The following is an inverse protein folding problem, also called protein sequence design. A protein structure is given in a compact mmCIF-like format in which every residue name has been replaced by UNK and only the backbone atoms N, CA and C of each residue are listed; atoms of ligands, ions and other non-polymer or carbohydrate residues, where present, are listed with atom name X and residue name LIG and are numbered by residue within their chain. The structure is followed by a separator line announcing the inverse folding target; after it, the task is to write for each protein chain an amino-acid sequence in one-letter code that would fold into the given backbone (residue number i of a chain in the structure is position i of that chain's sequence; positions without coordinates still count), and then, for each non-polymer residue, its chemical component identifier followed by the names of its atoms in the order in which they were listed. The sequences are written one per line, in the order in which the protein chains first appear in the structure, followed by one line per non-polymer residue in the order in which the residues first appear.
data_IF_773067335684
#
_entry.id   IF_773067335684
#
_cell.length_a   1.000
_cell.length_b   1.000
_cell.length_c   1.000
_cell.angle_alpha   90.00
_cell.angle_beta   90.00
_cell.angle_gamma   90.00
#
_symmetry.space_group_name_H-M   'P 1'
#
loop_
_entity.id
_entity.type
_entity.pdbx_description
1 polymer ?
#
# COMPACT_ATOMS: atom_id res chain seq x y z
N UNK A 1 0.88 -16.93 -8.06
CA UNK A 1 1.34 -16.70 -9.24
C UNK A 1 -0.46 -16.70 -9.58
N UNK A 2 -0.62 -15.62 -11.49
CA UNK A 2 -2.13 -15.92 -11.26
C UNK A 2 -1.59 -14.84 -13.33
N UNK A 3 -3.10 -14.96 -13.86
CA UNK A 3 -3.22 -14.44 -14.94
C UNK A 3 -3.78 -13.46 -14.80
N UNK A 4 -3.08 -12.38 -15.80
CA UNK A 4 -3.64 -11.40 -16.09
C UNK A 4 -4.61 -10.90 -17.09
N UNK A 5 -5.81 -10.60 -17.46
CA UNK A 5 -7.01 -10.46 -18.19
C UNK A 5 -7.11 -9.27 -19.09
N UNK A 6 -7.72 -8.97 -20.31
CA UNK A 6 -7.75 -8.65 -20.76
C UNK A 6 -7.38 -7.65 -21.86
N UNK A 7 -7.12 -6.68 -22.91
CA UNK A 7 -7.03 -6.67 -24.32
C UNK A 7 -5.45 -5.86 -24.58
N UNK A 8 -5.60 -6.34 -25.86
CA UNK A 8 -4.27 -5.08 -26.69
C UNK A 8 -5.39 -4.46 -27.82
N UNK A 9 -5.19 -3.30 -27.45
CA UNK A 9 -5.75 -2.06 -28.28
C UNK A 9 -5.03 -1.86 -29.20
N UNK A 10 -3.83 -1.64 -29.32
CA UNK A 10 -2.34 -1.06 -29.89
C UNK A 10 -1.25 -1.96 -29.65
N UNK A 11 0.10 -1.83 -30.57
CA UNK A 11 1.03 -2.94 -30.23
C UNK A 11 2.28 -2.16 -29.17
N UNK A 12 1.52 -0.86 -28.50
CA UNK A 12 2.51 -0.07 -27.19
C UNK A 12 2.02 -0.33 -26.45
N UNK A 13 0.63 -0.43 -26.05
CA UNK A 13 -0.41 -0.47 -24.89
C UNK A 13 -0.91 -1.58 -24.54
N UNK A 14 -1.25 -1.96 -23.42
CA UNK A 14 -1.86 -3.39 -22.83
C UNK A 14 -2.62 -2.88 -21.75
N UNK A 15 -3.82 -3.21 -22.29
CA UNK A 15 -5.30 -3.18 -21.10
C UNK A 15 -5.31 -4.19 -20.46
N UNK A 16 -4.99 -4.15 -19.11
CA UNK A 16 -5.11 -5.28 -17.87
C UNK A 16 -6.27 -4.81 -17.17
N UNK A 17 -7.58 -5.22 -17.36
CA UNK A 17 -8.63 -5.34 -16.75
C UNK A 17 -8.93 -6.30 -15.30
N UNK A 18 -8.73 -7.50 -15.78
CA UNK A 18 -9.16 -8.65 -14.53
C UNK A 18 -8.06 -9.58 -14.41
N UNK A 19 -7.97 -10.12 -13.23
CA UNK A 19 -6.29 -10.90 -12.75
C UNK A 19 -7.01 -11.98 -11.97
N UNK A 20 -6.91 -13.19 -12.37
CA UNK A 20 -7.07 -14.66 -11.94
C UNK A 20 -5.94 -15.25 -11.54
N UNK A 21 -6.14 -15.83 -9.80
CA UNK A 21 -5.18 -16.13 -9.06
C UNK A 21 -5.34 -17.86 -9.64
N UNK A 22 -3.98 -18.50 -9.60
CA UNK A 22 -3.95 -19.75 -9.70
C UNK A 22 -3.64 -20.80 -9.19
N UNK A 23 -4.38 -21.81 -8.74
CA UNK A 23 -3.81 -22.76 -7.59
C UNK A 23 -2.25 -23.12 -8.02
N UNK A 24 -2.00 -23.38 -6.76
CA UNK A 24 -0.58 -23.60 -6.58
C UNK A 24 -0.32 -24.83 -6.11
N UNK A 25 0.32 -26.08 -6.52
CA UNK A 25 0.69 -27.35 -6.55
C UNK A 25 2.24 -27.64 -5.28
N UNK A 26 1.79 -27.72 -3.71
CA UNK A 26 3.23 -27.55 -3.17
C UNK A 26 4.17 -28.06 -2.94
N UNK A 27 4.39 -28.86 -4.29
CA UNK A 27 6.04 -29.02 -4.30
C UNK A 27 6.91 -27.99 -4.95
N UNK A 28 7.29 -26.91 -3.85
CA UNK A 28 8.61 -26.22 -4.59
C UNK A 28 8.12 -25.04 -5.14
N UNK A 29 9.18 -23.78 -5.58
CA UNK A 29 9.21 -22.54 -5.88
C UNK A 29 9.26 -22.25 -7.20
N UNK A 30 8.78 -23.72 -7.76
CA UNK A 30 8.72 -23.82 -9.59
C UNK A 30 7.47 -23.33 -10.46
N UNK A 31 8.12 -22.34 -11.50
CA UNK A 31 6.75 -21.54 -11.72
C UNK A 31 6.14 -22.51 -12.95
N UNK A 32 6.23 -24.00 -12.91
CA UNK A 32 5.82 -24.72 -13.95
C UNK A 32 4.29 -25.25 -13.72
N UNK A 33 3.24 -24.51 -12.89
CA UNK A 33 2.31 -25.24 -12.68
C UNK A 33 1.12 -23.82 -12.99
N UNK A 34 1.34 -23.71 -14.43
CA UNK A 34 0.11 -22.84 -14.92
C UNK A 34 -0.81 -24.47 -15.78
N UNK A 35 -1.67 -25.26 -15.09
CA UNK A 35 -2.49 -25.50 -15.48
C UNK A 35 -3.19 -25.61 -16.29
N UNK A 36 -3.17 -26.36 -17.52
CA UNK A 36 -4.09 -25.35 -19.35
C UNK A 36 -5.52 -25.89 -18.77
N UNK A 37 -5.97 -26.76 -18.03
CA UNK A 37 -7.50 -27.48 -18.04
C UNK A 37 -7.83 -26.33 -17.19
N UNK A 38 -7.19 -26.10 -15.87
CA UNK A 38 -7.75 -24.84 -15.04
C UNK A 38 -8.39 -23.55 -15.53
N UNK A 39 -7.07 -22.77 -16.75
CA UNK A 39 -6.96 -22.24 -17.25
C UNK A 39 -8.11 -21.80 -18.09
N UNK A 40 -8.69 -23.21 -18.99
CA UNK A 40 -9.79 -23.08 -20.24
C UNK A 40 -10.64 -23.32 -19.21
N UNK A 41 -11.13 -23.71 -18.25
CA UNK A 41 -12.30 -23.74 -17.26
C UNK A 41 -12.79 -22.72 -17.03
N UNK A 42 -11.50 -21.69 -16.48
CA UNK A 42 -12.15 -20.51 -15.67
C UNK A 42 -12.38 -19.50 -16.92
N UNK A 43 -11.39 -19.71 -18.08
CA UNK A 43 -12.24 -18.78 -19.46
C UNK A 43 -13.09 -18.84 -19.94
N UNK A 44 -13.32 -19.80 -19.80
CA UNK A 44 -15.56 -20.56 -20.32
C UNK A 44 -16.18 -20.16 -19.36
N UNK A 45 -16.10 -20.13 -17.64
CA UNK A 45 -17.24 -19.43 -16.97
C UNK A 45 -17.03 -18.45 -17.45
N UNK A 46 -16.02 -17.35 -17.08
CA UNK A 46 -15.86 -15.85 -17.85
C UNK A 46 -16.70 -15.56 -18.87
N UNK A 47 -16.22 -16.82 -20.34
CA UNK A 47 -17.63 -16.11 -21.10
C UNK A 47 -18.66 -16.42 -21.10
N UNK A 48 -19.44 -17.28 -19.75
CA UNK A 48 -20.55 -17.09 -19.83
C UNK A 48 -21.40 -15.87 -18.60
N UNK A 49 -20.49 -15.52 -17.85
CA UNK A 49 -20.69 -14.20 -17.56
C UNK A 49 -20.50 -13.01 -18.61
N UNK A 50 -20.58 -12.81 -20.04
CA UNK A 50 -20.17 -12.41 -20.59
C UNK A 50 -19.10 -11.06 -20.42
N UNK A 51 -17.84 -11.34 -20.02
CA UNK A 51 -16.27 -11.38 -19.63
C UNK A 51 -15.31 -11.92 -21.11
N UNK A 52 -15.64 -11.79 -21.99
CA UNK A 52 -14.43 -11.73 -23.19
C UNK A 52 -13.26 -11.92 -23.42
N UNK A 53 -12.83 -11.58 -22.02
CA UNK A 53 -11.14 -10.72 -22.02
C UNK A 53 -9.81 -12.07 -22.66
N UNK A 54 -9.07 -11.65 -22.93
CA UNK A 54 -8.31 -12.47 -23.28
C UNK A 54 -6.70 -12.66 -22.21
N UNK A 55 -6.60 -13.62 -22.28
CA UNK A 55 -5.02 -13.62 -21.39
C UNK A 55 -3.80 -12.87 -21.67
N UNK A 56 -3.90 -11.53 -21.35
CA UNK A 56 -2.47 -10.58 -21.84
C UNK A 56 -0.80 -11.25 -21.03
N UNK A 57 -0.95 -12.00 -20.05
CA UNK A 57 -0.07 -12.51 -19.77
C UNK A 57 -0.83 -13.13 -18.18
N UNK A 58 0.72 -12.56 -17.14
CA UNK A 58 0.87 -13.49 -16.14
C UNK A 58 1.66 -12.67 -14.83
N UNK A 59 1.34 -12.92 -13.90
CA UNK A 59 1.49 -12.80 -12.85
C UNK A 59 2.68 -13.37 -11.38
N UNK A 60 3.52 -13.61 -10.88
CA UNK A 60 3.96 -13.98 -9.27
C UNK A 60 4.68 -12.83 -8.95
N UNK A 61 4.69 -13.34 -7.67
CA UNK A 61 5.50 -12.27 -6.46
C UNK A 61 6.43 -13.14 -6.13
N UNK A 62 7.14 -11.70 -5.52
CA UNK A 62 8.94 -12.32 -4.61
C UNK A 62 9.04 -11.63 -3.52
N UNK A 63 8.36 -12.74 -2.43
CA UNK A 63 8.25 -12.07 -0.95
C UNK A 63 9.59 -11.81 -0.62
N UNK A 64 10.21 -10.03 0.02
CA UNK A 64 11.62 -10.04 0.25
C UNK A 64 12.40 -9.76 -0.78
N UNK A 65 12.98 -10.49 -1.93
CA UNK A 65 13.91 -10.25 -2.42
C UNK A 65 13.71 -8.84 -3.64
N UNK A 66 12.76 -8.57 -3.69
CA UNK A 66 12.50 -7.26 -4.94
C UNK A 66 12.09 -7.34 -6.04
N UNK A 67 12.15 -6.96 -6.90
CA UNK A 67 11.47 -7.07 -8.28
C UNK A 67 13.06 -7.62 -9.38
N UNK A 68 13.48 -8.42 -9.57
CA UNK A 68 14.11 -8.97 -10.74
C UNK A 68 13.57 -10.22 -11.35
N UNK A 69 13.64 -11.11 -12.30
CA UNK A 69 13.44 -12.03 -12.89
C UNK A 69 14.63 -13.02 -12.56
N UNK A 70 14.80 -13.98 -11.88
CA UNK A 70 15.43 -15.14 -11.57
C UNK A 70 15.51 -16.00 -12.62
N UNK A 71 16.47 -16.78 -13.22
CA UNK A 71 17.10 -17.50 -14.47
C UNK A 71 15.39 -18.72 -14.61
N UNK A 72 14.78 -19.18 -13.51
CA UNK A 72 14.26 -20.13 -13.77
C UNK A 72 12.32 -19.73 -13.96
N UNK A 73 12.65 -18.39 -13.95
CA UNK A 73 11.37 -17.99 -14.54
C UNK A 73 11.39 -17.31 -15.99
N UNK A 74 13.00 -17.30 -16.32
CA UNK A 74 12.90 -16.99 -17.58
C UNK A 74 13.12 -18.06 -18.91
N UNK A 75 13.56 -19.17 -17.92
CA UNK A 75 13.12 -20.47 -19.00
C UNK A 75 11.93 -20.90 -19.34
N UNK A 76 10.88 -20.65 -18.87
CA UNK A 76 9.37 -20.92 -18.51
C UNK A 76 9.00 -20.12 -19.34
N UNK A 77 9.47 -18.45 -19.85
CA UNK A 77 8.83 -17.23 -20.56
C UNK A 77 9.24 -17.70 -21.76
N UNK A 78 10.07 -18.41 -22.14
CA UNK A 78 10.53 -18.67 -23.76
C UNK A 78 9.38 -19.46 -24.64
N UNK A 79 8.10 -20.65 -23.70
CA UNK A 79 7.58 -21.17 -24.48
C UNK A 79 5.91 -20.20 -24.93
N UNK A 80 5.78 -19.73 -24.36
CA UNK A 80 4.19 -18.55 -24.46
C UNK A 80 4.91 -17.09 -24.78
N UNK A 81 4.32 -16.63 -26.00
CA UNK A 81 4.45 -15.38 -26.47
C UNK A 81 3.54 -14.41 -25.91
N UNK A 82 3.84 -14.16 -24.55
CA UNK A 82 2.70 -13.37 -23.68
C UNK A 82 3.26 -12.26 -22.77
N UNK A 83 3.00 -11.66 -22.42
CA UNK A 83 3.65 -10.36 -21.46
C UNK A 83 3.61 -11.34 -20.24
N UNK A 84 4.54 -10.84 -19.35
CA UNK A 84 4.73 -10.93 -17.52
C UNK A 84 4.82 -9.78 -16.69
N UNK A 85 4.02 -9.62 -15.86
CA UNK A 85 4.06 -8.38 -14.90
C UNK A 85 4.59 -9.20 -13.67
N UNK A 86 5.61 -8.97 -13.12
CA UNK A 86 6.30 -9.21 -12.01
C UNK A 86 5.30 -8.31 -10.68
N UNK A 87 4.04 -9.08 -10.39
CA UNK A 87 3.80 -8.04 -9.18
C UNK A 87 4.29 -8.54 -7.85
N UNK A 88 4.89 -7.56 -7.37
CA UNK A 88 5.33 -7.16 -5.87
C UNK A 88 4.11 -6.89 -5.30
N UNK A 89 3.82 -8.02 -4.13
CA UNK A 89 3.02 -7.74 -3.33
C UNK A 89 3.92 -7.85 -2.08
N UNK A 90 4.40 -6.56 -1.47
CA UNK A 90 4.99 -6.36 -0.31
C UNK A 90 3.67 -6.45 0.72
N UNK A 91 3.65 -6.88 2.07
CA UNK A 91 3.16 -6.29 3.12
C UNK A 91 2.62 -5.04 2.79
N UNK A 92 0.80 -5.42 3.17
CA UNK A 92 -0.17 -4.38 3.46
C UNK A 92 0.45 -2.89 3.52
N UNK A 93 1.33 -2.10 3.75
CA UNK A 93 1.41 -0.29 3.73
C UNK A 93 2.06 0.27 2.82
N UNK A 94 1.88 -0.81 1.57
CA UNK A 94 2.38 0.17 -0.28
C UNK A 94 2.56 -0.34 -0.95
N UNK A 95 1.59 0.05 -1.91
CA UNK A 95 0.91 -0.53 -2.96
C UNK A 95 2.77 -0.39 -3.72
N UNK A 96 3.59 -1.01 -4.35
CA UNK A 96 4.58 -0.45 -5.16
C UNK A 96 4.34 -1.79 -6.44
N UNK A 97 3.85 -1.30 -7.37
CA UNK A 97 3.68 -2.14 -8.44
C UNK A 97 4.81 -1.84 -9.61
N UNK A 98 5.95 -1.94 -9.77
CA UNK A 98 6.90 -1.44 -10.36
C UNK A 98 7.34 -2.15 -11.79
N UNK A 99 7.57 -3.21 -12.02
CA UNK A 99 7.83 -4.32 -13.11
C UNK A 99 6.96 -5.26 -13.91
N UNK A 100 6.80 -4.42 -15.02
CA UNK A 100 6.21 -5.37 -16.11
C UNK A 100 8.05 -5.77 -16.90
N UNK A 101 8.02 -7.13 -17.25
CA UNK A 101 8.87 -7.49 -17.56
C UNK A 101 9.22 -8.10 -18.81
N UNK A 102 9.33 -7.38 -20.05
CA UNK A 102 8.99 -8.11 -21.52
C UNK A 102 10.19 -8.84 -21.87
N UNK A 103 10.32 -10.42 -21.69
CA UNK A 103 12.00 -10.82 -22.08
C UNK A 103 12.03 -11.21 -23.58
N UNK A 104 12.95 -10.67 -24.58
CA UNK A 104 13.25 -10.56 -25.71
C UNK A 104 13.68 -12.15 -26.37
N UNK A 105 13.16 -12.24 -27.54
CA UNK A 105 13.54 -13.12 -28.42
C UNK A 105 13.97 -12.71 -29.64
N UNK A 106 15.45 -12.24 -30.28
CA UNK A 106 16.04 -11.96 -31.40
C UNK A 106 15.47 -11.13 -31.95
N UNK A 107 16.16 -10.07 -32.77
CA UNK A 107 16.41 -8.95 -32.85
C UNK A 107 15.80 -7.08 -32.74
N UNK A 108 16.95 -6.64 -32.31
CA UNK A 108 17.14 -4.86 -32.11
C UNK A 108 15.53 -4.13 -32.05
N UNK A 109 15.23 -4.24 -30.88
CA UNK A 109 14.18 -3.19 -30.81
C UNK A 109 15.39 -1.94 -30.14
N UNK A 110 14.72 -0.65 -31.12
CA UNK A 110 15.04 0.84 -30.97
C UNK A 110 14.06 1.08 -29.79
N UNK A 111 14.15 1.27 -28.28
CA UNK A 111 13.51 1.55 -27.60
C UNK A 111 12.81 2.89 -27.95
N UNK A 112 11.30 3.17 -27.76
CA UNK A 112 11.07 4.35 -28.49
C UNK A 112 11.80 5.71 -27.09
N UNK A 113 12.05 6.62 -26.66
CA UNK A 113 12.32 7.90 -25.93
C UNK A 113 11.13 8.11 -24.46
N UNK A 114 10.48 7.00 -23.99
CA UNK A 114 9.70 6.92 -23.14
C UNK A 114 10.15 5.96 -21.84
N UNK A 115 11.52 7.69 -21.17
CA UNK A 115 11.49 7.43 -19.50
C UNK A 115 10.66 6.17 -18.56
N UNK A 116 11.50 5.18 -18.04
CA UNK A 116 11.42 4.21 -17.29
C UNK A 116 12.56 5.47 -15.83
N UNK A 117 12.25 5.91 -14.73
CA UNK A 117 12.46 6.94 -14.40
C UNK A 117 12.76 6.53 -13.18
N UNK A 118 13.39 5.36 -13.07
CA UNK A 118 14.08 4.62 -11.73
C UNK A 118 14.60 3.39 -11.71
N UNK A 119 15.73 3.10 -12.19
CA UNK A 119 16.38 1.92 -11.98
C UNK A 119 16.59 1.44 -10.73
N UNK A 120 16.57 0.19 -10.28
CA UNK A 120 16.86 0.13 -8.79
C UNK A 120 17.85 -0.57 -8.89
N UNK A 121 19.23 -0.55 -7.94
CA UNK A 121 20.57 -1.48 -7.70
C UNK A 121 20.40 -2.95 -8.34
N UNK A 122 19.54 -3.39 -7.41
CA UNK A 122 19.16 -5.05 -7.61
C UNK A 122 18.77 -5.71 -8.91
N UNK A 123 17.94 -4.87 -9.38
CA UNK A 123 17.27 -5.60 -10.61
C UNK A 123 18.01 -5.05 -11.29
N UNK A 124 19.11 -4.10 -11.58
CA UNK A 124 20.40 -4.09 -12.73
C UNK A 124 21.46 -5.38 -12.67
N UNK A 125 21.91 -5.81 -11.38
CA UNK A 125 22.73 -7.17 -11.17
C UNK A 125 22.11 -8.36 -11.54
N UNK A 126 20.59 -8.26 -11.53
CA UNK A 126 20.18 -9.57 -12.00
C UNK A 126 19.74 -9.36 -13.22
N UNK A 127 20.20 -8.36 -14.51
CA UNK A 127 19.93 -8.55 -15.75
C UNK A 127 19.12 -7.54 -16.79
N UNK A 128 18.37 -6.66 -15.49
CA UNK A 128 17.60 -5.57 -16.13
C UNK A 128 18.13 -4.83 -17.50
N UNK A 129 17.78 -4.32 -18.16
CA UNK A 129 18.09 -3.86 -19.72
C UNK A 129 19.07 -4.74 -20.18
N UNK A 130 19.33 -5.97 -19.59
CA UNK A 130 20.29 -7.11 -20.83
C UNK A 130 19.02 -8.76 -21.21
N UNK A 131 18.48 -8.42 -20.00
CA UNK A 131 17.61 -10.02 -20.64
C UNK A 131 15.99 -9.56 -20.63
N UNK A 132 15.84 -8.41 -19.80
CA UNK A 132 14.26 -8.48 -19.88
C UNK A 132 14.76 -6.80 -19.42
N UNK A 133 13.34 -5.71 -19.85
CA UNK A 133 13.65 -3.96 -19.93
C UNK A 133 12.15 -3.61 -18.79
N UNK A 134 11.91 -2.95 -18.03
CA UNK A 134 11.04 -2.03 -17.20
C UNK A 134 10.25 -1.41 -18.40
N UNK A 135 8.79 -1.85 -18.08
CA UNK A 135 7.86 -0.97 -18.44
C UNK A 135 6.86 0.02 -17.92
N UNK A 136 6.22 1.24 -18.15
CA UNK A 136 5.59 1.88 -18.03
C UNK A 136 4.51 1.91 -16.92
N UNK A 137 3.83 1.50 -15.92
CA UNK A 137 2.43 1.17 -15.58
C UNK A 137 1.96 1.94 -15.30
N UNK A 138 0.51 2.66 -15.69
CA UNK A 138 -0.32 3.59 -15.51
C UNK A 138 -1.23 2.95 -14.71
N UNK A 139 -1.83 3.48 -13.74
CA UNK A 139 -3.40 3.44 -13.45
C UNK A 139 -4.93 4.41 -14.24
N UNK A 140 -5.60 3.60 -14.60
CA UNK A 140 -6.55 4.16 -14.62
C UNK A 140 -7.83 4.13 -13.96
N UNK A 141 -8.61 5.43 -13.28
CA UNK A 141 -9.87 5.18 -12.75
C UNK A 141 -10.97 5.73 -13.23
N UNK A 142 -12.12 5.11 -12.93
CA UNK A 142 -13.33 5.65 -13.06
C UNK A 142 -14.06 6.88 -12.22
N UNK A 143 -14.35 7.61 -12.30
CA UNK A 143 -14.92 8.76 -11.94
C UNK A 143 -16.61 8.01 -11.08
N UNK A 144 -16.42 6.98 -11.29
CA UNK A 144 -17.59 6.25 -10.15
C UNK A 144 -16.56 5.25 -9.37
N UNK A 145 -16.08 5.06 -9.86
CA UNK A 145 -15.00 3.95 -9.29
C UNK A 145 -13.96 4.66 -7.95
N UNK A 146 -13.66 6.12 -8.24
CA UNK A 146 -13.52 7.13 -7.61
C UNK A 146 -14.00 7.61 -6.36
N UNK A 147 -15.60 7.95 -6.88
CA UNK A 147 -16.70 8.00 -5.91
C UNK A 147 -17.23 6.94 -4.82
N UNK A 148 -16.94 5.75 -5.41
CA UNK A 148 -17.71 4.21 -4.75
C UNK A 148 -15.98 4.22 -3.69
N UNK A 149 -14.87 5.03 -4.04
CA UNK A 149 -13.68 4.52 -3.35
C UNK A 149 -13.77 5.31 -1.93
N UNK A 150 -13.87 6.44 -2.22
CA UNK A 150 -14.08 7.67 -1.94
C UNK A 150 -15.14 7.70 -0.62
N UNK A 151 -16.72 6.85 -0.96
CA UNK A 151 -17.60 6.30 0.36
C UNK A 151 -17.25 5.44 1.19
N UNK A 152 -15.97 4.46 0.53
CA UNK A 152 -15.21 2.88 1.93
C UNK A 152 -14.80 3.64 3.26
N UNK A 153 -14.32 5.13 2.97
CA UNK A 153 -13.97 6.03 3.91
C UNK A 153 -14.37 6.76 4.88
N UNK A 154 -15.99 7.53 4.65
CA UNK A 154 -17.08 7.83 5.35
C UNK A 154 -16.89 7.75 6.38
N UNK A 155 -16.53 8.23 7.32
CA UNK A 155 -17.51 8.19 9.00
C UNK A 155 -19.18 7.63 8.92
N UNK A 156 -19.40 6.93 9.65
CA UNK A 156 -21.20 7.30 10.16
C UNK A 156 -21.76 8.36 10.17
N UNK A 157 -22.81 8.94 9.54
CA UNK A 157 -23.36 10.06 9.59
C UNK A 157 -23.73 10.25 11.38
N UNK A 158 -23.74 9.55 11.95
CA UNK A 158 -24.33 9.32 13.34
C UNK A 158 -23.41 9.29 14.26
N UNK A 159 -21.50 9.36 14.08
CA UNK A 159 -20.66 9.22 14.82
C UNK A 159 -20.69 10.95 15.16
N UNK A 160 -20.93 11.94 14.90
CA UNK A 160 -20.97 13.18 15.14
C UNK A 160 -22.34 13.47 15.91
N UNK A 161 -23.24 12.83 15.81
CA UNK A 161 -24.10 12.92 17.06
C UNK A 161 -23.90 12.46 18.06
N UNK A 162 -23.62 11.26 17.82
CA UNK A 162 -23.44 10.19 19.25
C UNK A 162 -22.78 11.01 20.14
N UNK A 163 -23.18 11.55 21.33
CA UNK A 163 -22.22 11.44 22.88
C UNK A 163 -21.74 10.29 23.32
N UNK A 164 -21.16 10.65 23.60
CA UNK A 164 -20.19 9.52 25.18
C UNK A 164 -20.40 9.75 26.36
N UNK A 165 -20.48 8.72 27.19
CA UNK A 165 -21.89 8.66 28.05
C UNK A 165 -20.62 9.57 29.34
N UNK A 166 -21.12 10.35 30.10
CA UNK A 166 -21.01 11.73 31.05
C UNK A 166 -20.19 10.92 31.90
N UNK A 167 -20.23 9.73 32.56
CA UNK A 167 -19.33 9.29 33.40
C UNK A 167 -17.93 8.67 33.25
N UNK A 168 -17.72 7.81 31.94
CA UNK A 168 -16.97 7.30 31.15
C UNK A 168 -16.27 8.73 30.85
N UNK A 169 -16.28 9.38 30.23
CA UNK A 169 -15.79 10.69 29.76
C UNK A 169 -15.06 11.42 30.98
N UNK A 170 -16.20 12.03 32.47
CA UNK A 170 -15.06 12.38 33.21
C UNK A 170 -14.06 11.31 33.79
N UNK A 171 -14.32 10.08 33.92
CA UNK A 171 -13.14 9.24 34.10
C UNK A 171 -12.05 9.35 33.42
N UNK A 172 -12.17 9.25 32.05
CA UNK A 172 -11.03 9.53 31.42
C UNK A 172 -10.42 10.96 31.43
N UNK A 173 -11.36 12.35 31.43
CA UNK A 173 -10.68 13.49 31.98
C UNK A 173 -9.87 13.33 33.42
N UNK A 174 -9.89 12.67 34.06
CA UNK A 174 -9.68 12.77 35.43
C UNK A 174 -8.47 11.75 35.22
N UNK A 175 -8.09 10.51 34.37
CA UNK A 175 -7.47 9.58 34.13
C UNK A 175 -5.75 10.75 33.27
N UNK A 176 -6.60 11.74 32.65
CA UNK A 176 -5.69 12.65 31.60
C UNK A 176 -5.25 13.09 32.38
N UNK A 177 -5.52 13.93 33.45
CA UNK A 177 -5.37 15.01 34.52
C UNK A 177 -4.42 14.73 35.39
N UNK A 178 -3.75 13.28 34.77
CA UNK A 178 -2.86 12.70 36.04
C UNK A 178 -1.03 13.30 35.31
N UNK A 179 -1.35 14.22 33.75
CA UNK A 179 -0.68 15.31 33.64
C UNK A 179 0.31 15.53 34.86
N UNK A 180 -0.26 16.56 35.66
CA UNK A 180 0.38 16.95 36.97
C UNK A 180 1.86 16.18 37.41
N UNK A 181 2.30 15.12 37.12
CA UNK A 181 3.17 14.15 36.87
C UNK A 181 4.30 14.71 36.23
N UNK A 182 3.45 14.88 34.41
CA UNK A 182 4.25 14.99 33.58
C UNK A 182 5.07 16.65 33.64
N UNK A 183 4.05 17.42 34.42
CA UNK A 183 4.11 18.83 35.12
C UNK A 183 5.39 19.21 35.72
N UNK A 184 4.92 18.31 36.75
CA UNK A 184 6.78 18.45 37.82
C UNK A 184 7.98 17.70 36.90
N UNK A 185 7.85 16.64 35.83
CA UNK A 185 9.11 16.27 35.31
C UNK A 185 9.69 17.07 34.17
N UNK A 186 8.89 17.83 33.99
CA UNK A 186 8.81 19.02 33.00
C UNK A 186 9.54 20.09 33.11
N UNK A 187 9.30 20.44 34.65
CA UNK A 187 9.78 21.91 35.54
C UNK A 187 11.44 20.98 35.62
N UNK A 188 11.45 19.62 36.79
CA UNK A 188 12.84 19.41 36.82
C UNK A 188 13.49 19.28 35.55
N UNK A 189 12.98 18.72 34.66
CA UNK A 189 13.92 19.14 33.15
C UNK A 189 14.37 20.11 32.82
N UNK A 190 13.90 21.36 33.29
CA UNK A 190 14.01 22.57 32.72
C UNK A 190 15.23 23.50 33.76
N UNK A 191 15.04 22.84 34.92
CA UNK A 191 15.99 22.99 36.04
C UNK A 191 17.21 22.48 35.91
N UNK A 192 17.55 21.12 35.24
CA UNK A 192 18.38 20.39 34.62
C UNK A 192 19.25 20.73 33.43
N UNK A 193 18.34 21.50 32.69
CA UNK A 193 18.96 21.82 31.49
C UNK A 193 19.74 22.49 31.13
N UNK A 194 19.21 24.15 32.37
CA UNK A 194 20.01 25.78 32.29
C UNK A 194 20.58 25.95 31.07
N UNK A 195 21.76 26.33 31.10
CA UNK A 195 22.24 26.81 29.67
C UNK A 195 23.12 26.02 28.66
N UNK A 196 22.90 24.77 28.45
CA UNK A 196 23.29 23.83 28.48
C UNK A 196 22.97 24.23 26.20
N UNK A 197 24.36 24.21 25.76
CA UNK A 197 23.93 23.88 24.25
C UNK A 197 22.89 22.50 24.23
N UNK A 198 22.07 23.65 22.52
CA UNK A 198 20.55 22.81 22.13
C UNK A 198 20.64 20.70 22.07
N UNK A 199 21.87 20.90 21.48
CA UNK A 199 22.92 19.64 20.50
C UNK A 199 23.27 18.57 21.58
N UNK A 200 23.63 19.00 22.61
CA UNK A 200 24.15 17.98 23.50
C UNK A 200 22.75 17.45 24.52
N UNK A 201 21.81 18.49 24.33
CA UNK A 201 20.43 18.30 25.17
C UNK A 201 19.87 17.23 24.20
N UNK A 202 19.84 17.40 22.97
CA UNK A 202 19.28 16.47 22.02
C UNK A 202 19.98 14.80 21.92
N UNK A 203 21.30 14.93 22.57
CA UNK A 203 21.52 13.85 22.48
C UNK A 203 21.12 13.03 23.93
N UNK A 204 21.48 13.90 25.21
CA UNK A 204 20.88 13.56 26.14
C UNK A 204 19.84 12.78 26.29
N UNK A 205 18.36 13.26 25.90
CA UNK A 205 17.31 13.40 25.88
C UNK A 205 17.26 11.99 24.82
N UNK A 206 17.89 11.66 24.22
CA UNK A 206 17.53 10.08 23.56
C UNK A 206 17.36 8.83 24.51
N UNK A 207 16.22 8.30 24.35
CA UNK A 207 15.85 7.62 25.32
C UNK A 207 14.78 7.72 26.54
N UNK A 208 14.82 9.01 26.72
CA UNK A 208 14.07 9.68 28.08
C UNK A 208 12.58 10.14 27.38
N UNK A 209 11.82 9.93 28.17
CA UNK A 209 10.54 10.89 27.41
C UNK A 209 10.25 11.79 27.69
N UNK A 210 9.86 12.92 26.83
CA UNK A 210 10.22 13.88 26.49
C UNK A 210 8.12 14.46 26.98
N UNK A 211 8.62 15.15 28.23
CA UNK A 211 7.62 15.72 28.90
C UNK A 211 6.84 16.65 28.25
N UNK A 212 7.65 17.53 27.58
CA UNK A 212 6.92 18.26 27.19
C UNK A 212 5.85 18.11 25.61
N UNK A 213 6.54 17.04 24.78
CA UNK A 213 5.77 16.95 23.83
C UNK A 213 4.49 15.90 24.16
N UNK A 214 4.60 14.76 25.50
CA UNK A 214 3.48 14.28 25.97
C UNK A 214 2.27 15.45 26.90
N UNK A 215 2.83 16.36 27.43
CA UNK A 215 1.68 17.91 27.74
C UNK A 215 1.03 18.40 26.77
N UNK A 216 1.76 18.60 25.50
CA UNK A 216 0.93 18.68 24.42
C UNK A 216 0.23 17.83 23.64
N UNK A 217 0.40 16.61 23.86
CA UNK A 217 -0.67 15.39 23.19
C UNK A 217 -1.56 15.69 23.99
N UNK A 218 -1.92 15.43 25.67
CA UNK A 218 -2.64 14.96 26.24
C UNK A 218 -3.64 16.59 26.30
N UNK A 219 -2.79 17.60 26.45
CA UNK A 219 -3.71 18.68 26.47
C UNK A 219 -4.40 18.92 25.38
N UNK A 220 -3.85 18.73 23.72
CA UNK A 220 -4.61 18.07 22.59
C UNK A 220 -6.09 17.54 22.71
N UNK A 221 -5.59 16.36 22.96
CA UNK A 221 -6.92 14.92 23.13
C UNK A 221 -8.10 15.55 24.01
N UNK A 222 -7.26 15.86 25.35
CA UNK A 222 -8.48 16.75 26.34
C UNK A 222 -9.01 17.87 25.30
N UNK A 223 -8.43 18.58 24.84
CA UNK A 223 -9.44 19.92 24.70
C UNK A 223 -10.48 18.90 23.20
N UNK A 224 -9.83 18.35 22.46
CA UNK A 224 -10.52 17.67 21.43
C UNK A 224 -11.85 17.35 22.08
N UNK A 225 -11.48 15.93 22.92
CA UNK A 225 -12.88 15.64 23.22
C UNK A 225 -13.52 16.32 24.16
N UNK A 226 -13.27 16.97 24.99
CA UNK A 226 -14.00 17.88 25.56
C UNK A 226 -14.72 18.95 24.77
N UNK A 227 -14.03 19.64 23.58
CA UNK A 227 -15.01 20.61 22.79
C UNK A 227 -15.69 20.10 22.20
N UNK A 228 -15.59 18.85 21.53
CA UNK A 228 -16.86 17.67 21.11
C UNK A 228 -17.95 17.49 21.68
N UNK A 229 -17.38 17.04 22.97
CA UNK A 229 -18.68 16.43 24.01
C UNK A 229 -19.44 17.91 24.09
N UNK A 230 -18.91 18.83 24.88
CA UNK A 230 -19.60 19.98 25.11
C UNK A 230 -20.74 20.35 23.49
N UNK A 231 -19.63 20.70 22.63
CA UNK A 231 -20.35 20.86 21.55
C UNK A 231 -21.74 19.87 20.84
N UNK A 232 -21.30 18.79 21.22
CA UNK A 232 -22.59 17.77 21.04
C UNK A 232 -23.88 18.24 22.06
N UNK A 233 -23.42 18.00 23.06
CA UNK A 233 -24.65 18.88 24.10
C UNK A 233 -25.22 19.71 23.92
N UNK A 234 -24.70 20.53 23.18
CA UNK A 234 -25.54 21.95 23.00
C UNK A 234 -25.80 21.21 21.56
N UNK A 235 -25.90 20.80 20.86
CA UNK A 235 -26.20 20.74 19.22
C UNK A 235 -27.79 19.57 19.79
N UNK A 236 -27.21 18.66 20.82
CA UNK A 236 -29.13 17.95 20.78
C UNK A 236 -30.02 18.82 21.71
N UNK A 237 -29.49 19.60 22.40
CA UNK A 237 -30.31 20.63 23.41
C UNK A 237 -31.25 21.50 22.47
N UNK A 238 -30.63 21.60 20.95
CA UNK A 238 -31.39 23.04 20.17
C UNK A 238 -32.11 22.12 19.13
N UNK A 239 -31.49 20.64 18.81
CA UNK A 239 -31.92 20.19 17.54
C UNK A 239 -33.33 19.06 17.93
N UNK A 240 -32.81 18.35 19.11
CA UNK A 240 -34.09 17.66 19.45
C UNK A 240 -34.15 17.81 21.24
#
# INVERSE_FOLDING_TARGET
MGLLLGSFPDEYTTHVVDVVAMPQRGTGVSVEAIDHVFQTDVLDMLKQTQRHEMVVGWYHSHPGFGCWLCGAASDSFVKKSLLLLELFTLDILSMLLDHLSLLYSRSFLVCPPNIATTSRPKALIHGLNRNYYSLAVNFRMNGLEEKMLLSLHKKKWTDGLTMRQFDAHSKTNEQTLQMSNLAIKYNNALQEDGDAQPEKLAIANVGRADAKKHLEEHVYDMMSSNIAQTLGTVLDTVAF
#
